data_IF_195404933691
#
_entry.id   IF_195404933691
#
_cell.length_a   1.000
_cell.length_b   1.000
_cell.length_c   1.000
_cell.angle_alpha   90.00
_cell.angle_beta   90.00
_cell.angle_gamma   90.00
#
_symmetry.space_group_name_H-M   'P 1'
#
loop_
_entity.id
_entity.type
_entity.pdbx_description
1 polymer ?
#
# COMPACT_ATOMS: atom_id res chain seq x y z
N UNK A 1 32.71 -57.95 -16.60
CA UNK A 1 32.17 -57.17 -17.75
C UNK A 1 30.70 -57.20 -17.26
N UNK A 2 30.26 -58.41 -17.10
CA UNK A 2 28.52 -58.98 -16.45
C UNK A 2 28.04 -58.60 -15.13
N UNK A 3 28.87 -58.72 -14.40
CA UNK A 3 28.80 -58.36 -12.96
C UNK A 3 28.79 -56.97 -12.80
N UNK A 4 29.58 -55.94 -13.75
CA UNK A 4 29.57 -54.53 -12.97
C UNK A 4 28.39 -54.16 -13.62
N UNK A 5 27.76 -54.72 -15.67
CA UNK A 5 26.37 -53.88 -15.55
C UNK A 5 25.24 -54.54 -14.39
N UNK A 6 25.41 -55.34 -13.91
CA UNK A 6 24.19 -55.79 -12.74
C UNK A 6 24.18 -55.34 -11.44
N UNK A 7 24.99 -54.57 -11.12
CA UNK A 7 25.77 -53.68 -9.95
C UNK A 7 25.04 -52.82 -10.39
N UNK A 8 25.49 -51.70 -11.43
CA UNK A 8 24.96 -50.59 -11.67
C UNK A 8 23.03 -51.04 -12.03
N UNK A 9 23.04 -51.77 -12.67
CA UNK A 9 21.57 -51.60 -13.17
C UNK A 9 21.07 -51.79 -11.65
N UNK A 10 20.98 -52.49 -10.46
CA UNK A 10 20.25 -52.71 -9.37
C UNK A 10 20.03 -51.72 -8.62
N UNK A 11 21.56 -50.73 -8.80
CA UNK A 11 21.71 -49.43 -7.77
C UNK A 11 21.40 -48.55 -8.58
N UNK A 12 21.12 -48.34 -10.16
CA UNK A 12 20.30 -47.16 -10.67
C UNK A 12 18.95 -46.94 -10.59
N UNK A 13 18.29 -49.05 -10.80
CA UNK A 13 17.21 -49.28 -10.19
C UNK A 13 16.57 -48.50 -8.78
N UNK A 14 17.67 -49.16 -7.51
CA UNK A 14 16.90 -48.84 -6.76
C UNK A 14 17.47 -46.91 -6.22
N UNK A 15 18.24 -46.29 -6.71
CA UNK A 15 17.76 -45.15 -6.92
C UNK A 15 16.34 -44.23 -7.52
N UNK A 16 16.44 -44.72 -8.13
CA UNK A 16 15.13 -44.78 -9.49
C UNK A 16 13.81 -45.00 -8.74
N UNK A 17 13.74 -45.97 -8.50
CA UNK A 17 12.51 -46.46 -7.02
C UNK A 17 12.40 -45.79 -6.00
N UNK A 18 14.14 -45.66 -5.37
CA UNK A 18 13.60 -44.53 -4.00
C UNK A 18 13.19 -43.42 -4.43
N UNK A 19 13.23 -42.83 -5.94
CA UNK A 19 12.79 -41.91 -5.88
C UNK A 19 11.52 -41.09 -6.48
N UNK A 20 10.84 -41.62 -5.33
CA UNK A 20 9.73 -40.83 -4.43
C UNK A 20 9.66 -39.68 -4.19
N UNK A 21 9.92 -38.89 -4.73
CA UNK A 21 9.60 -37.16 -4.49
C UNK A 21 9.84 -36.84 -3.08
N UNK A 22 11.01 -36.48 -2.38
CA UNK A 22 11.36 -36.06 -1.05
C UNK A 22 10.23 -35.61 -0.49
N UNK A 23 9.35 -35.15 -1.18
CA UNK A 23 8.36 -34.61 -0.34
C UNK A 23 7.02 -34.81 -1.02
N UNK A 24 6.67 -35.93 -0.35
CA UNK A 24 5.31 -36.27 -0.86
C UNK A 24 4.44 -35.02 0.56
N UNK A 25 3.71 -34.32 -0.10
CA UNK A 25 3.14 -33.63 0.78
C UNK A 25 1.48 -34.36 0.62
N UNK A 26 0.94 -34.22 1.90
CA UNK A 26 0.40 -35.62 2.28
C UNK A 26 -1.29 -34.68 1.16
N UNK A 27 -1.71 -35.58 0.62
CA UNK A 27 -3.13 -34.87 -0.13
C UNK A 27 -4.16 -34.25 1.28
N UNK A 28 -4.20 -34.66 2.23
CA UNK A 28 -4.82 -33.41 3.46
C UNK A 28 -3.70 -32.47 3.90
N UNK A 29 -2.49 -32.26 3.29
CA UNK A 29 -1.93 -30.86 3.87
C UNK A 29 -1.78 -30.18 2.38
N UNK A 30 -2.25 -30.67 1.44
CA UNK A 30 -1.95 -30.09 0.14
C UNK A 30 -4.05 -29.29 -0.07
N UNK A 31 -4.86 -30.20 0.36
CA UNK A 31 -5.90 -29.59 0.47
C UNK A 31 -6.19 -28.36 1.74
N UNK A 32 -5.54 -28.32 2.84
CA UNK A 32 -5.16 -27.09 3.99
C UNK A 32 -4.63 -26.02 3.29
N UNK A 33 -3.80 -26.10 2.65
CA UNK A 33 -2.88 -25.12 1.53
C UNK A 33 -3.54 -24.27 0.68
N UNK A 34 -4.50 -25.29 -0.48
CA UNK A 34 -5.60 -24.85 -1.02
C UNK A 34 -6.57 -23.81 -0.27
N UNK A 35 -7.06 -24.58 0.44
CA UNK A 35 -8.18 -23.94 0.97
C UNK A 35 -7.77 -22.67 1.73
N UNK A 36 -6.44 -22.46 2.49
CA UNK A 36 -5.91 -21.32 3.18
C UNK A 36 -5.91 -20.01 1.88
N UNK A 37 -5.21 -20.73 0.65
CA UNK A 37 -4.91 -19.79 -0.75
C UNK A 37 -6.51 -19.44 -1.06
N UNK A 38 -7.27 -19.90 -0.92
CA UNK A 38 -8.82 -19.70 -1.96
C UNK A 38 -9.51 -18.60 -0.63
N UNK A 39 -9.00 -19.05 1.03
CA UNK A 39 -9.37 -17.86 1.53
C UNK A 39 -8.65 -16.19 1.82
N UNK A 40 -7.32 -16.69 1.63
CA UNK A 40 -6.26 -15.07 1.35
C UNK A 40 -7.20 -14.50 -0.03
N UNK A 41 -7.48 -15.17 -1.24
CA UNK A 41 -7.62 -14.97 -2.49
C UNK A 41 -8.99 -13.90 -2.45
N UNK A 42 -10.09 -14.88 -1.42
CA UNK A 42 -11.38 -14.37 -1.57
C UNK A 42 -11.30 -12.91 -0.78
N UNK A 43 -10.51 -12.44 0.66
CA UNK A 43 -10.18 -11.78 1.48
C UNK A 43 -9.62 -10.05 0.63
N UNK A 44 -8.56 -11.09 -0.33
CA UNK A 44 -8.08 -9.71 -1.08
C UNK A 44 -9.18 -9.11 -2.31
N UNK A 45 -9.59 -10.18 -3.03
CA UNK A 45 -11.06 -9.78 -3.51
C UNK A 45 -12.05 -9.19 -2.67
N UNK A 46 -12.50 -9.15 -1.58
CA UNK A 46 -13.43 -8.64 -0.66
C UNK A 46 -12.85 -6.67 -0.44
N UNK A 47 -11.68 -6.61 -0.28
CA UNK A 47 -10.71 -5.68 0.19
C UNK A 47 -10.46 -4.94 -0.57
N UNK A 48 -9.90 -5.08 -2.15
CA UNK A 48 -9.49 -4.50 -3.21
C UNK A 48 -10.57 -3.19 -3.46
N UNK A 49 -11.40 -3.19 -3.35
CA UNK A 49 -12.41 -2.15 -3.93
C UNK A 49 -12.10 -0.91 -2.83
N UNK A 50 -12.16 -1.41 -1.66
CA UNK A 50 -11.95 -0.01 -0.40
C UNK A 50 -10.10 0.65 -0.57
N UNK A 51 -9.31 -0.71 -0.95
CA UNK A 51 -8.20 0.00 -1.34
C UNK A 51 -8.17 0.79 -2.55
N UNK A 52 -9.02 0.67 -3.45
CA UNK A 52 -8.68 1.29 -4.73
C UNK A 52 -9.60 2.45 -4.81
N UNK A 53 -10.61 2.60 -3.55
CA UNK A 53 -11.18 4.04 -3.56
C UNK A 53 -11.06 4.75 -2.23
N UNK A 54 -9.68 4.45 -1.44
CA UNK A 54 -9.27 4.70 -0.36
C UNK A 54 -7.93 5.55 -1.80
N UNK A 55 -7.53 5.20 -2.23
CA UNK A 55 -6.57 5.84 -2.98
C UNK A 55 -6.94 6.87 -3.65
N UNK A 56 -8.03 6.96 -4.49
CA UNK A 56 -8.36 7.92 -5.12
C UNK A 56 -9.13 9.20 -4.84
N UNK A 57 -9.67 8.96 -3.22
CA UNK A 57 -9.94 9.90 -2.28
C UNK A 57 -8.55 10.80 -2.12
N UNK A 58 -7.60 9.66 -1.55
CA UNK A 58 -6.71 10.76 -1.29
C UNK A 58 -5.96 11.24 -2.55
N UNK A 59 -5.63 10.81 -3.53
CA UNK A 59 -4.67 11.66 -4.95
C UNK A 59 -5.80 13.21 -4.89
N UNK A 60 -7.31 13.04 -4.93
CA UNK A 60 -8.08 13.84 -5.32
C UNK A 60 -8.58 14.69 -4.06
N UNK A 61 -7.78 14.43 -2.90
CA UNK A 61 -8.07 15.37 -1.63
C UNK A 61 -7.86 16.70 -2.06
N UNK A 62 -8.34 17.38 -1.59
CA UNK A 62 -8.37 19.20 -2.07
C UNK A 62 -8.99 19.51 -0.34
N UNK A 63 -8.28 20.21 0.33
CA UNK A 63 -8.71 20.36 1.56
C UNK A 63 -9.70 21.91 1.59
N UNK A 64 -9.25 22.32 0.09
CA UNK A 64 -9.84 23.85 -0.15
C UNK A 64 -11.63 23.76 -0.29
N UNK A 65 -12.12 22.38 -0.86
CA UNK A 65 -13.03 21.87 -1.54
C UNK A 65 -14.06 21.66 -0.40
N UNK A 66 -14.01 20.83 0.46
CA UNK A 66 -14.33 20.08 1.46
C UNK A 66 -12.94 19.21 2.48
N UNK A 67 -13.08 20.20 3.79
CA UNK A 67 -12.55 19.73 4.32
C UNK A 67 -12.47 18.47 5.51
N UNK A 68 -13.71 18.10 6.34
CA UNK A 68 -13.53 17.74 7.80
C UNK A 68 -14.12 15.87 7.37
N UNK A 69 -14.86 15.76 6.36
CA UNK A 69 -15.89 14.52 6.21
C UNK A 69 -14.65 13.87 5.80
N UNK A 70 -13.96 14.23 4.56
CA UNK A 70 -13.02 13.84 3.74
C UNK A 70 -12.16 13.15 4.47
N UNK A 71 -11.27 13.64 5.17
CA UNK A 71 -10.20 13.26 6.45
C UNK A 71 -10.76 12.11 7.29
N UNK A 72 -12.07 12.42 7.89
CA UNK A 72 -12.63 10.91 8.88
C UNK A 72 -12.61 9.76 7.76
N UNK A 73 -13.46 9.94 6.50
CA UNK A 73 -13.67 9.02 5.71
C UNK A 73 -12.08 8.21 4.98
N UNK A 74 -11.25 9.10 5.13
CA UNK A 74 -10.18 8.13 4.57
C UNK A 74 -9.56 7.77 5.50
N UNK A 75 -9.32 8.10 7.15
CA UNK A 75 -9.12 7.28 8.22
C UNK A 75 -9.53 6.39 8.50
N UNK A 76 -11.25 5.87 8.50
CA UNK A 76 -12.06 5.09 8.49
C UNK A 76 -11.83 3.56 7.72
N UNK A 77 -11.36 4.37 5.98
CA UNK A 77 -11.58 3.07 5.07
C UNK A 77 -9.74 2.88 5.35
N UNK A 78 -8.29 3.66 5.76
CA UNK A 78 -7.76 3.22 6.23
C UNK A 78 -7.77 1.92 7.59
N UNK A 79 -8.68 2.51 8.27
CA UNK A 79 -9.15 1.61 9.41
C UNK A 79 -9.23 -0.16 9.04
N UNK A 80 -10.29 0.35 7.61
CA UNK A 80 -10.96 -1.15 7.42
C UNK A 80 -10.16 -1.73 6.42
N UNK A 81 -9.19 -1.26 5.66
CA UNK A 81 -7.69 -2.02 5.33
C UNK A 81 -7.01 -2.72 6.42
N UNK A 82 -6.58 -2.11 7.15
CA UNK A 82 -6.11 -2.99 8.74
C UNK A 82 -6.44 -4.22 9.13
N UNK A 83 -8.16 -3.65 9.42
CA UNK A 83 -8.94 -4.77 10.14
C UNK A 83 -9.08 -6.08 9.08
N UNK A 84 -8.42 -5.93 7.71
CA UNK A 84 -8.43 -6.90 7.09
C UNK A 84 -6.98 -7.87 7.13
N UNK A 85 -5.90 -7.44 7.85
CA UNK A 85 -4.74 -8.47 8.56
C UNK A 85 -5.11 -8.96 9.85
N UNK A 86 -5.94 -8.26 11.08
CA UNK A 86 -6.65 -9.02 12.21
C UNK A 86 -7.42 -10.53 11.67
N UNK A 87 -8.04 -10.40 10.76
CA UNK A 87 -9.04 -11.57 10.51
C UNK A 87 -7.82 -12.60 10.21
N UNK A 88 -6.56 -12.40 10.21
CA UNK A 88 -5.93 -13.67 10.12
C UNK A 88 -4.31 -13.25 10.43
N UNK A 89 -3.77 -12.74 11.24
CA UNK A 89 -2.91 -12.27 11.25
C UNK A 89 -1.30 -12.87 12.01
N UNK A 90 -2.02 -14.21 12.20
CA UNK A 90 -0.56 -15.72 11.55
C UNK A 90 0.03 -15.79 10.26
N UNK A 91 -0.83 -15.07 9.16
CA UNK A 91 -0.76 -15.60 7.96
C UNK A 91 0.32 -14.62 7.97
N UNK A 92 1.70 -14.57 7.00
CA UNK A 92 2.73 -14.00 7.16
C UNK A 92 1.91 -12.78 5.89
N UNK A 93 1.01 -13.56 4.84
CA UNK A 93 0.83 -12.89 3.34
C UNK A 93 -0.25 -11.94 3.86
N UNK A 94 -1.30 -11.79 5.30
CA UNK A 94 -2.48 -10.72 5.16
C UNK A 94 -1.49 -9.61 5.65
N UNK A 95 0.21 -9.41 6.14
CA UNK A 95 0.41 -7.86 6.23
C UNK A 95 0.35 -7.23 5.05
N UNK A 96 0.04 -7.84 4.43
CA UNK A 96 0.36 -6.73 2.89
C UNK A 96 -0.86 -5.38 3.42
N UNK A 97 -1.90 -5.90 4.30
CA UNK A 97 -2.96 -5.03 4.39
C UNK A 97 -2.48 -3.94 5.66
N UNK A 98 -1.77 -4.74 6.30
CA UNK A 98 -1.31 -3.23 7.30
C UNK A 98 0.01 -2.57 6.53
N UNK A 99 1.05 -2.88 5.91
CA UNK A 99 1.45 -2.15 4.59
C UNK A 99 1.22 -1.62 3.68
N UNK A 100 0.46 -1.60 3.03
CA UNK A 100 -1.24 -0.86 2.00
C UNK A 100 -1.36 0.46 2.86
N UNK A 101 -2.13 -0.01 3.79
CA UNK A 101 -2.53 0.97 4.77
C UNK A 101 -1.76 2.07 5.47
N UNK A 102 -0.55 1.68 5.87
CA UNK A 102 0.39 2.31 6.09
C UNK A 102 0.86 3.21 5.38
N UNK A 103 1.31 2.81 3.75
CA UNK A 103 1.88 3.20 2.52
C UNK A 103 0.50 4.55 2.17
N UNK A 104 -0.74 4.36 2.49
CA UNK A 104 -1.42 5.57 2.21
C UNK A 104 -2.01 6.21 3.28
N UNK A 105 -1.57 5.79 4.18
CA UNK A 105 -1.69 6.93 5.68
C UNK A 105 -0.39 8.00 5.42
N UNK A 106 0.71 7.27 5.09
CA UNK A 106 2.16 8.70 4.43
C UNK A 106 1.81 9.01 3.72
N UNK A 107 0.79 8.24 2.29
CA UNK A 107 0.67 9.62 0.83
C UNK A 107 -0.44 10.34 1.38
N UNK A 108 -1.24 10.47 2.17
CA UNK A 108 -2.42 11.31 2.85
C UNK A 108 -1.54 12.17 3.50
N UNK A 109 -0.88 11.82 4.33
CA UNK A 109 0.21 12.64 5.18
C UNK A 109 0.95 13.89 4.00
N UNK A 110 1.43 13.21 3.24
CA UNK A 110 2.23 14.22 2.07
C UNK A 110 1.51 15.10 1.24
N UNK A 111 0.36 14.66 0.97
CA UNK A 111 -0.78 15.46 0.31
C UNK A 111 -1.31 16.33 1.20
N UNK A 112 -1.50 15.97 2.27
CA UNK A 112 -2.07 17.32 3.24
C UNK A 112 -0.68 18.07 3.04
N UNK A 113 0.33 18.02 3.65
CA UNK A 113 1.49 18.79 3.20
C UNK A 113 2.13 19.65 2.15
N UNK A 114 1.63 19.39 1.08
CA UNK A 114 1.93 19.53 -0.22
C UNK A 114 0.82 20.86 -0.20
N UNK A 115 -0.68 20.72 0.15
CA UNK A 115 -1.71 21.47 -0.10
C UNK A 115 -1.30 23.15 0.51
N UNK A 116 -1.10 22.07 2.45
CA UNK A 116 -0.58 23.63 2.87
C UNK A 116 0.50 24.46 2.37
N UNK A 117 1.73 23.57 1.23
CA UNK A 117 2.52 24.38 1.08
C UNK A 117 2.48 25.00 0.04
N UNK A 118 1.56 25.02 -0.81
CA UNK A 118 0.46 25.16 -2.26
C UNK A 118 0.15 26.73 -1.23
N UNK A 119 -0.65 26.32 -0.67
CA UNK A 119 -1.13 27.44 0.16
C UNK A 119 -0.64 28.82 0.70
N UNK A 120 0.46 28.46 1.22
CA UNK A 120 1.58 28.87 2.01
C UNK A 120 2.03 29.88 1.34
N UNK A 121 3.00 29.53 -0.45
CA UNK A 121 3.40 30.31 -1.60
C UNK A 121 2.19 30.97 -1.73
N UNK A 122 1.17 31.04 -1.97
CA UNK A 122 0.33 31.73 -2.65
C UNK A 122 -0.16 32.94 -1.75
N UNK A 123 -0.13 32.86 -0.18
CA UNK A 123 -0.22 33.71 0.99
C UNK A 123 0.88 34.60 1.03
N UNK A 124 2.16 33.99 0.77
CA UNK A 124 3.56 34.96 0.47
C UNK A 124 3.65 35.51 -0.78
N UNK A 125 3.00 35.48 -1.74
CA UNK A 125 2.75 36.12 -3.01
C UNK A 125 2.18 37.49 -2.75
N UNK A 126 0.87 36.70 -2.51
CA UNK A 126 0.17 38.00 -1.76
C UNK A 126 0.32 38.94 -1.17
N UNK A 127 1.02 38.77 0.11
CA UNK A 127 2.17 39.80 1.29
C UNK A 127 3.09 40.44 0.20
N UNK A 128 3.69 39.71 -0.96
CA UNK A 128 5.04 40.13 -1.25
C UNK A 128 4.03 41.37 -2.23
N UNK A 129 3.47 41.22 -3.04
CA UNK A 129 2.50 42.39 -3.63
C UNK A 129 2.46 43.75 -3.10
N UNK A 130 1.68 42.27 -1.87
CA UNK A 130 0.99 43.88 -0.85
C UNK A 130 2.01 45.40 -0.64
N UNK A 131 3.36 44.63 -0.01
CA UNK A 131 4.16 45.02 0.18
C UNK A 131 4.89 45.91 -0.62
N UNK A 132 5.03 45.70 -1.70
CA UNK A 132 5.62 46.24 -2.80
C UNK A 132 4.11 47.22 -3.55
N UNK A 133 2.97 47.27 -3.90
CA UNK A 133 2.39 48.30 -4.14
C UNK A 133 2.31 48.94 -2.64
N UNK A 134 2.31 48.47 -1.58
CA UNK A 134 2.41 49.72 -0.46
C UNK A 134 4.00 50.58 0.08
N UNK A 135 4.75 49.94 -0.82
CA UNK A 135 6.11 51.05 -0.87
C UNK A 135 6.00 52.48 -2.24
N UNK A 136 5.31 51.43 -3.33
CA UNK A 136 5.57 52.41 -4.67
C UNK A 136 4.25 53.62 -3.85
N UNK A 137 3.21 53.17 -3.28
CA UNK A 137 2.70 54.35 -2.90
C UNK A 137 2.96 55.30 -1.80
N UNK A 138 3.82 54.88 -0.67
CA UNK A 138 4.26 55.88 0.50
C UNK A 138 5.75 56.63 -0.35
N UNK A 139 6.19 55.71 -1.81
CA UNK A 139 7.31 57.06 -2.26
C UNK A 139 6.69 57.90 -3.24
N UNK A 140 5.39 58.04 -3.83
CA UNK A 140 4.28 58.48 -4.29
C UNK A 140 3.88 59.70 -3.11
N UNK A 141 3.74 59.50 -2.26
CA UNK A 141 3.26 60.45 -1.55
C UNK A 141 3.98 61.25 -0.92
N UNK A 142 5.49 60.60 -0.65
CA UNK A 142 6.64 61.30 -0.22
C UNK A 142 7.32 62.17 -1.28
N UNK A 143 7.02 62.02 -2.52
CA UNK A 143 7.38 62.35 -3.89
C UNK A 143 6.88 63.56 -4.71
N UNK A 144 5.67 63.60 -3.62
CA UNK A 144 4.61 64.22 -4.65
C UNK A 144 4.12 65.88 -2.67
N UNK A 145 5.61 65.85 -2.39
CA UNK A 145 5.58 66.54 -0.70
C UNK A 145 6.65 67.98 -1.41
#
# INVERSE_FOLDING_TARGET
MALFIFTVGLLSFGIFYSDKSRYEISKDELEVKIAENEAFEAMVKETMPTVDSTYKQITRYNPNVQAVFLKNDIQLSLGSIRAAFDRKASDSRYKIFVQTAQLYDRLFYDRQEQNRNITDIELHKKQLDDCITNRRQLQQTISAR
#
